data_IF_709440329977
#
_entry.id   IF_709440329977
#
_cell.length_a   1.000
_cell.length_b   1.000
_cell.length_c   1.000
_cell.angle_alpha   90.00
_cell.angle_beta   90.00
_cell.angle_gamma   90.00
#
_symmetry.space_group_name_H-M   'P 1'
#
loop_
_entity.id
_entity.type
_entity.pdbx_description
1 polymer ?
#
# COMPACT_ATOMS: atom_id res chain seq x y z
N UNK A 1 -9.70 20.02 27.50
CA UNK A 1 -10.52 18.62 26.49
C UNK A 1 -11.38 19.41 25.66
N UNK A 2 -11.88 21.02 25.88
CA UNK A 2 -13.22 20.91 24.85
C UNK A 2 -12.66 21.82 24.05
N UNK A 3 -11.25 22.52 24.23
CA UNK A 3 -10.73 23.37 23.41
C UNK A 3 -9.86 22.17 22.17
N UNK A 4 -9.54 21.38 22.50
CA UNK A 4 -8.86 20.04 21.70
C UNK A 4 -9.89 19.93 20.99
N UNK A 5 -11.05 19.40 21.10
CA UNK A 5 -12.16 19.11 20.15
C UNK A 5 -12.66 19.69 19.22
N UNK A 6 -12.35 21.47 19.60
CA UNK A 6 -12.75 22.35 18.85
C UNK A 6 -12.20 22.38 17.75
N UNK A 7 -10.45 22.26 18.43
CA UNK A 7 -9.43 22.64 17.16
C UNK A 7 -9.25 21.14 15.89
N UNK A 8 -9.93 19.75 16.26
CA UNK A 8 -9.79 18.77 15.48
C UNK A 8 -11.11 18.95 14.72
N UNK A 9 -12.46 19.23 15.48
CA UNK A 9 -13.05 19.43 14.56
C UNK A 9 -13.03 20.70 13.38
N UNK A 10 -12.29 21.43 13.85
CA UNK A 10 -12.08 22.91 12.55
C UNK A 10 -11.04 22.28 11.66
N UNK A 11 -10.07 21.63 12.16
CA UNK A 11 -8.42 21.14 11.43
C UNK A 11 -10.12 20.13 10.32
N UNK A 12 -10.88 19.25 10.86
CA UNK A 12 -11.43 18.11 9.78
C UNK A 12 -12.52 18.92 8.71
N UNK A 13 -13.01 19.86 9.29
CA UNK A 13 -13.68 20.89 8.50
C UNK A 13 -13.06 21.73 7.50
N UNK A 14 -12.08 21.98 7.51
CA UNK A 14 -11.24 22.67 6.72
C UNK A 14 -10.44 21.57 5.63
N UNK A 15 -10.71 20.22 5.83
CA UNK A 15 -10.48 19.01 4.69
C UNK A 15 -11.79 19.19 3.82
N UNK A 16 -12.83 19.24 4.11
CA UNK A 16 -14.12 18.70 3.73
C UNK A 16 -14.17 19.97 2.37
N UNK A 17 -13.60 20.87 1.97
CA UNK A 17 -13.39 21.86 1.07
C UNK A 17 -12.65 22.05 -0.12
N UNK A 18 -11.63 21.44 -0.15
CA UNK A 18 -10.45 20.74 -0.64
C UNK A 18 -11.01 20.09 -2.09
N UNK A 19 -11.61 20.36 -3.63
CA UNK A 19 -11.90 20.11 -4.59
C UNK A 19 -10.29 18.90 -4.95
N UNK A 20 -10.15 18.26 -4.78
CA UNK A 20 -9.32 17.61 -5.92
C UNK A 20 -9.13 17.48 -7.09
N UNK A 21 -8.74 18.50 -7.95
CA UNK A 21 -8.66 18.58 -9.34
C UNK A 21 -7.72 17.77 -9.50
N UNK A 22 -8.05 16.19 -9.37
CA UNK A 22 -7.52 15.17 -10.23
C UNK A 22 -7.23 15.78 -11.73
N UNK A 23 -6.09 15.50 -12.39
CA UNK A 23 -5.94 15.27 -13.79
C UNK A 23 -6.07 14.31 -14.56
N UNK A 24 -6.50 13.20 -13.98
CA UNK A 24 -6.78 12.18 -14.47
C UNK A 24 -7.91 11.01 -13.75
N UNK A 25 -8.19 10.49 -14.68
CA UNK A 25 -9.09 8.99 -14.54
C UNK A 25 -8.67 7.98 -13.74
N UNK A 26 -7.61 7.36 -14.71
CA UNK A 26 -6.96 5.88 -14.09
C UNK A 26 -5.62 5.90 -14.54
N UNK A 27 -4.80 5.31 -13.48
CA UNK A 27 -3.60 5.18 -14.14
C UNK A 27 -2.90 3.72 -13.62
N UNK A 28 -2.11 2.92 -14.43
CA UNK A 28 -1.72 2.09 -14.85
C UNK A 28 -0.29 1.82 -14.74
N UNK A 29 0.53 0.63 -13.70
CA UNK A 29 2.13 0.93 -14.06
C UNK A 29 2.17 -0.41 -12.73
N UNK A 30 3.86 0.09 -12.17
CA UNK A 30 4.38 -0.47 -11.11
C UNK A 30 4.59 -0.24 -10.08
N UNK A 31 4.61 -0.89 -8.89
CA UNK A 31 4.83 -0.38 -7.23
C UNK A 31 5.86 -1.14 -7.29
N UNK A 32 7.20 -0.67 -6.66
CA UNK A 32 8.74 -1.45 -5.93
C UNK A 32 8.09 -1.13 -4.55
N UNK A 33 8.38 -2.26 -3.57
CA UNK A 33 7.86 -1.88 -2.11
C UNK A 33 9.21 -2.55 -1.36
N UNK A 34 9.53 -1.96 0.16
CA UNK A 34 10.09 -2.80 1.36
C UNK A 34 8.74 -4.04 1.81
N UNK A 35 7.97 -3.97 1.42
CA UNK A 35 6.68 -4.01 2.17
C UNK A 35 6.73 -5.88 2.32
N UNK A 36 5.63 -6.03 3.39
CA UNK A 36 6.07 -7.53 4.04
C UNK A 36 5.18 -8.40 2.95
N UNK A 37 4.41 -8.07 1.83
CA UNK A 37 3.83 -9.15 0.85
C UNK A 37 4.27 -8.48 -0.75
N UNK A 38 5.26 -7.93 -1.18
CA UNK A 38 5.39 -7.45 -2.35
C UNK A 38 7.00 -6.77 -2.22
N UNK A 39 7.58 -7.25 -2.66
CA UNK A 39 8.89 -6.48 -3.63
C UNK A 39 8.18 -5.53 -4.55
N UNK A 40 7.75 -6.40 -5.53
CA UNK A 40 7.22 -5.70 -6.99
C UNK A 40 5.90 -5.88 -7.25
N UNK A 41 4.92 -5.19 -7.64
CA UNK A 41 3.77 -5.36 -8.15
C UNK A 41 3.04 -4.18 -9.52
N UNK A 42 2.08 -5.14 -10.41
CA UNK A 42 1.22 -4.20 -10.96
C UNK A 42 0.26 -3.36 -9.96
N UNK A 43 0.41 -2.22 -10.17
CA UNK A 43 -0.77 -0.96 -9.89
C UNK A 43 -1.38 -0.57 -10.74
N UNK A 44 -2.64 -0.61 -10.35
CA UNK A 44 -4.07 -0.03 -10.87
C UNK A 44 -4.56 1.26 -9.56
N UNK A 45 -4.66 1.97 -10.08
CA UNK A 45 -5.52 3.70 -9.00
C UNK A 45 -6.18 4.40 -10.16
N UNK A 46 -7.39 4.34 -9.54
CA UNK A 46 -8.82 4.78 -10.34
C UNK A 46 -9.28 5.79 -9.17
N UNK A 47 -9.75 7.10 -9.70
CA UNK A 47 -10.60 7.79 -8.48
C UNK A 47 -11.97 7.72 -8.79
N UNK A 48 -12.65 7.41 -8.30
CA UNK A 48 -14.19 7.36 -7.94
C UNK A 48 -14.92 8.48 -7.85
N UNK A 49 -14.72 9.03 -6.70
CA UNK A 49 -15.11 10.66 -6.29
C UNK A 49 -14.39 11.58 -5.83
N UNK A 50 -14.53 12.63 -6.80
CA UNK A 50 -13.50 13.63 -6.40
C UNK A 50 -12.05 13.17 -5.79
N UNK A 51 -11.92 13.84 -4.46
CA UNK A 51 -10.24 13.08 -3.80
C UNK A 51 -10.21 12.01 -3.41
N UNK A 52 -11.42 10.72 -3.54
CA UNK A 52 -11.31 9.42 -3.17
C UNK A 52 -11.00 8.25 -4.51
N UNK A 53 -9.67 8.13 -4.52
CA UNK A 53 -9.44 6.61 -5.17
C UNK A 53 -8.80 5.44 -4.38
N UNK A 54 -9.36 4.45 -5.38
CA UNK A 54 -9.09 3.43 -4.89
C UNK A 54 -7.64 2.58 -5.88
N UNK A 55 -6.96 1.97 -4.93
CA UNK A 55 -5.96 1.45 -5.87
C UNK A 55 -5.88 0.20 -5.28
N UNK A 56 -5.57 -1.05 -6.66
CA UNK A 56 -5.19 -2.52 -6.19
C UNK A 56 -4.01 -2.53 -6.84
N UNK A 57 -2.87 -3.71 -5.92
CA UNK A 57 -1.67 -3.90 -6.60
C UNK A 57 -1.57 -5.51 -6.71
N UNK A 58 -1.30 -5.91 -7.35
CA UNK A 58 -0.92 -7.41 -7.59
C UNK A 58 0.71 -7.93 -7.52
N UNK A 59 0.88 -8.32 -6.66
CA UNK A 59 2.75 -8.30 -5.91
C UNK A 59 3.04 -8.94 -5.89
N UNK A 60 4.15 -9.34 -5.96
CA UNK A 60 5.24 -11.25 -5.44
C UNK A 60 6.45 -10.09 -4.94
N UNK A 61 6.79 -11.35 -4.20
CA UNK A 61 8.04 -10.91 -3.34
C UNK A 61 8.81 -12.59 -3.05
N UNK A 62 9.72 -12.93 -3.87
CA UNK A 62 10.61 -13.64 -3.08
C UNK A 62 10.95 -13.86 -1.84
N UNK A 63 11.10 -15.00 -0.93
CA UNK A 63 12.17 -14.72 -0.09
C UNK A 63 12.47 -16.03 0.48
N UNK A 64 13.64 -16.00 1.42
CA UNK A 64 14.28 -16.75 2.10
C UNK A 64 14.40 -17.17 3.36
N UNK A 65 13.40 -18.06 4.38
CA UNK A 65 13.47 -17.90 5.26
C UNK A 65 14.62 -19.09 6.29
N UNK A 66 14.86 -18.56 7.28
CA UNK A 66 15.92 -19.34 8.28
C UNK A 66 15.25 -19.99 8.67
N UNK A 67 15.48 -21.51 9.36
CA UNK A 67 14.82 -21.77 10.76
C UNK A 67 16.25 -22.33 11.22
N UNK A 68 16.07 -21.38 12.08
CA UNK A 68 16.99 -21.83 13.27
C UNK A 68 16.51 -22.63 14.49
N UNK A 69 16.73 -23.87 14.24
CA UNK A 69 16.12 -25.38 15.32
C UNK A 69 17.91 -25.68 15.70
N UNK A 70 17.54 -26.70 16.62
CA UNK A 70 18.76 -26.78 17.40
C UNK A 70 20.05 -27.76 16.74
N UNK A 71 19.47 -28.07 15.49
CA UNK A 71 20.22 -29.12 14.61
C UNK A 71 20.32 -28.91 13.02
N UNK A 72 19.49 -28.28 12.75
CA UNK A 72 19.17 -28.04 10.89
C UNK A 72 18.67 -26.75 10.57
N UNK A 73 19.68 -26.01 9.81
CA UNK A 73 19.80 -24.55 8.94
C UNK A 73 19.06 -25.00 7.44
N UNK A 74 17.93 -25.28 7.73
CA UNK A 74 17.02 -25.74 6.65
C UNK A 74 16.71 -24.06 5.79
N UNK A 75 17.31 -23.88 4.63
CA UNK A 75 17.66 -22.46 3.84
C UNK A 75 16.31 -22.94 3.05
N UNK A 76 14.80 -22.54 3.03
CA UNK A 76 13.74 -22.84 2.33
C UNK A 76 13.13 -21.92 1.23
N UNK A 77 13.56 -21.55 0.01
CA UNK A 77 12.65 -20.79 -0.70
C UNK A 77 11.39 -20.43 -0.64
N UNK A 78 10.70 -19.73 -0.30
CA UNK A 78 9.67 -19.00 -0.34
C UNK A 78 8.87 -17.71 -1.58
N UNK A 79 7.57 -18.23 -2.30
CA UNK A 79 7.67 -16.71 -3.18
C UNK A 79 6.40 -16.61 -2.54
N UNK A 80 5.86 -15.11 -2.32
CA UNK A 80 4.68 -14.78 -1.55
C UNK A 80 3.87 -13.90 -3.14
N UNK A 81 2.64 -14.36 -3.18
CA UNK A 81 1.83 -13.76 -4.38
C UNK A 81 0.73 -13.19 -3.60
N UNK A 82 0.42 -11.81 -3.64
CA UNK A 82 -0.31 -10.67 -2.80
C UNK A 82 -1.28 -9.86 -4.20
N UNK A 83 -2.56 -9.92 -3.46
CA UNK A 83 -3.00 -9.02 -3.44
C UNK A 83 -4.06 -7.97 -2.66
N UNK A 84 -3.81 -6.54 -3.35
CA UNK A 84 -3.79 -5.43 -1.99
C UNK A 84 -4.63 -4.98 -2.96
N UNK A 85 -5.61 -4.13 -1.75
CA UNK A 85 -6.96 -2.93 -2.30
C UNK A 85 -6.92 -2.27 -1.16
N UNK A 86 -6.70 -0.69 -1.42
CA UNK A 86 -6.55 0.23 -0.63
C UNK A 86 -7.72 1.33 -0.76
N UNK A 87 -8.32 2.31 -0.40
CA UNK A 87 -9.40 3.55 -0.17
C UNK A 87 -7.77 4.06 0.30
N UNK A 88 -7.66 5.83 -0.77
CA UNK A 88 -6.99 6.75 -0.55
C UNK A 88 -7.82 7.98 -1.00
N UNK A 89 -7.75 8.82 0.28
CA UNK A 89 -8.05 10.30 0.16
C UNK A 89 -7.25 11.40 -0.30
N UNK A 90 -7.41 11.76 -1.11
CA UNK A 90 -6.21 12.86 -1.67
C UNK A 90 -6.53 14.27 -1.99
N UNK A 91 -5.65 14.92 -1.02
CA UNK A 91 -5.39 16.51 -1.05
C UNK A 91 -4.28 17.22 -1.45
N UNK A 92 -4.96 18.18 -2.29
CA UNK A 92 -3.97 18.72 -3.12
C UNK A 92 -2.85 20.15 -2.86
N UNK A 93 -1.66 20.02 -3.00
CA UNK A 93 -0.79 20.85 -2.46
C UNK A 93 -0.95 21.86 -3.14
N UNK A 94 -1.75 23.43 -3.04
CA UNK A 94 -1.67 24.24 -4.01
C UNK A 94 -0.64 25.26 -4.82
N UNK A 95 0.74 24.79 -3.65
CA UNK A 95 2.11 25.46 -4.03
C UNK A 95 2.29 24.70 -5.02
N UNK A 96 1.88 23.65 -5.43
CA UNK A 96 3.18 22.73 -6.29
C UNK A 96 1.90 21.92 -7.32
N UNK A 97 1.51 22.60 -8.51
CA UNK A 97 0.33 21.91 -9.21
C UNK A 97 1.41 20.27 -9.56
N UNK A 98 -0.19 19.66 -9.65
CA UNK A 98 0.12 18.32 -9.77
C UNK A 98 0.57 17.47 -8.28
N UNK A 99 0.60 18.00 -7.42
CA UNK A 99 1.15 17.20 -5.89
C UNK A 99 0.21 17.30 -5.22
N UNK A 100 0.09 15.98 -4.78
CA UNK A 100 -0.98 15.84 -3.39
C UNK A 100 -0.41 14.84 -2.55
N UNK A 101 -1.03 14.88 -1.25
CA UNK A 101 -0.82 14.23 -0.35
C UNK A 101 -1.72 13.51 -0.04
N UNK A 102 -1.59 12.21 0.52
CA UNK A 102 -2.83 10.90 0.62
C UNK A 102 -2.86 10.50 1.77
N UNK A 103 -4.11 10.10 2.65
CA UNK A 103 -4.43 9.38 3.68
C UNK A 103 -5.39 7.91 3.23
N UNK A 104 -5.04 6.92 3.59
CA UNK A 104 -6.38 5.83 3.70
C UNK A 104 -5.69 4.61 4.11
N UNK A 105 -6.38 3.71 4.05
CA UNK A 105 -6.44 2.38 4.53
C UNK A 105 -6.64 1.31 3.04
N UNK A 106 -6.12 -0.08 3.37
CA UNK A 106 -6.50 -1.19 2.83
C UNK A 106 -6.54 -2.45 3.02
N UNK A 107 -6.58 -3.19 2.70
CA UNK A 107 -6.16 -4.86 2.85
C UNK A 107 -4.78 -5.54 1.82
N UNK A 108 -4.63 -6.68 2.13
CA UNK A 108 -3.78 -7.79 1.51
C UNK A 108 -3.86 -9.04 1.64
N UNK A 109 -4.47 -9.86 1.27
CA UNK A 109 -4.15 -11.58 0.59
C UNK A 109 -3.30 -11.71 0.39
N UNK A 110 -2.47 -12.67 0.98
CA UNK A 110 -1.42 -13.06 0.69
C UNK A 110 -1.44 -14.65 -0.07
N UNK A 111 -0.83 -15.56 -0.58
CA UNK A 111 -0.61 -16.63 -0.90
C UNK A 111 0.86 -17.65 -0.77
N UNK A 112 1.18 -18.15 0.14
CA UNK A 112 2.45 -18.71 -0.26
C UNK A 112 3.03 -19.49 -0.49
N UNK A 113 3.65 -19.88 -1.90
CA UNK A 113 3.95 -20.67 -2.28
C UNK A 113 5.36 -21.55 -1.76
N UNK A 114 5.57 -22.87 -1.79
CA UNK A 114 7.06 -23.01 -0.94
C UNK A 114 7.21 -24.33 -1.57
N UNK A 115 8.15 -25.29 -1.78
CA UNK A 115 7.97 -26.36 -2.07
C UNK A 115 8.16 -27.56 -1.25
N UNK A 116 7.85 -26.95 0.01
CA UNK A 116 6.96 -28.24 1.11
C UNK A 116 5.62 -27.91 1.58
N UNK A 117 4.89 -29.08 1.68
CA UNK A 117 3.47 -28.84 1.59
C UNK A 117 2.87 -28.02 3.16
N UNK A 118 3.94 -28.47 4.15
CA UNK A 118 3.49 -27.65 5.30
C UNK A 118 3.35 -26.17 5.32
N UNK A 119 4.09 -25.50 4.37
CA UNK A 119 4.02 -23.97 4.20
C UNK A 119 3.11 -23.79 3.70
N UNK A 120 1.87 -23.93 3.01
CA UNK A 120 0.97 -23.34 2.12
C UNK A 120 -0.02 -22.81 2.94
N UNK A 121 -0.64 -21.08 2.45
CA UNK A 121 -1.59 -21.06 3.61
C UNK A 121 -1.86 -19.25 2.74
N UNK A 122 -3.16 -18.95 3.05
CA UNK A 122 -3.72 -18.15 2.92
C UNK A 122 -3.67 -17.13 4.14
N UNK A 123 -2.66 -15.85 3.54
CA UNK A 123 -3.13 -14.46 4.96
C UNK A 123 -3.62 -13.41 4.51
N UNK A 124 -3.78 -12.67 5.45
CA UNK A 124 -4.52 -11.58 5.44
C UNK A 124 -4.07 -10.43 6.58
N UNK A 125 -3.90 -8.92 5.72
CA UNK A 125 -3.02 -8.07 6.46
C UNK A 125 -4.33 -6.97 6.21
N UNK A 126 -4.47 -6.25 7.41
CA UNK A 126 -4.67 -4.71 7.39
C UNK A 126 -3.83 -3.30 7.38
N UNK A 127 -3.70 -2.65 6.43
CA UNK A 127 -2.92 -1.90 6.69
C UNK A 127 -3.34 -0.21 6.09
N UNK A 128 -3.65 1.10 7.15
CA UNK A 128 -2.98 2.47 6.96
C UNK A 128 -2.13 2.66 5.66
N UNK A 129 -2.04 3.60 5.39
CA UNK A 129 -1.64 4.16 4.11
C UNK A 129 -1.56 5.87 4.04
N UNK A 130 -0.56 6.20 3.95
CA UNK A 130 -0.11 7.64 3.70
C UNK A 130 0.75 7.77 2.91
N UNK A 131 0.90 8.99 2.21
CA UNK A 131 2.10 9.02 1.46
C UNK A 131 1.63 10.37 0.07
N UNK A 132 2.37 10.71 -0.44
CA UNK A 132 2.36 11.66 -1.70
C UNK A 132 2.34 10.99 -2.76
N UNK A 133 1.46 12.00 -4.05
CA UNK A 133 1.43 11.42 -5.48
C UNK A 133 1.45 12.67 -6.29
N UNK A 134 2.49 12.78 -7.03
CA UNK A 134 2.59 13.54 -8.29
C UNK A 134 2.29 13.09 -9.86
N UNK A 135 1.20 13.76 -10.42
CA UNK A 135 0.79 14.00 -11.51
C UNK A 135 1.76 14.53 -12.42
N UNK A 136 2.67 14.35 -13.32
CA UNK A 136 3.34 15.30 -14.04
C UNK A 136 2.41 16.21 -15.07
N UNK A 137 2.41 17.34 -15.16
CA UNK A 137 1.35 18.20 -15.98
C UNK A 137 1.67 18.03 -17.61
N UNK A 138 2.76 17.65 -18.20
CA UNK A 138 3.18 17.27 -19.46
C UNK A 138 3.10 15.89 -20.05
N UNK A 139 3.42 14.91 -19.23
CA UNK A 139 3.50 13.82 -19.50
C UNK A 139 2.30 12.57 -18.95
N UNK A 140 1.82 11.63 -19.72
CA UNK A 140 1.25 10.82 -18.46
C UNK A 140 1.92 10.30 -17.51
N UNK A 141 2.09 10.49 -16.98
CA UNK A 141 3.25 9.90 -15.56
C UNK A 141 2.48 10.91 -14.71
N UNK A 142 2.42 9.59 -13.64
CA UNK A 142 1.98 9.75 -12.24
C UNK A 142 3.04 9.33 -11.39
N UNK A 143 3.64 9.29 -10.46
CA UNK A 143 4.61 8.99 -9.11
C UNK A 143 4.02 9.39 -7.97
N UNK A 144 4.18 8.21 -7.15
CA UNK A 144 3.91 8.24 -6.02
C UNK A 144 5.27 7.79 -4.37
N UNK A 145 4.84 7.76 -3.74
CA UNK A 145 5.79 7.28 -2.52
C UNK A 145 4.34 7.49 -1.35
N UNK A 146 4.66 6.36 -0.88
CA UNK A 146 3.76 5.70 0.54
C UNK A 146 4.42 5.01 1.30
N UNK A 147 4.06 5.01 2.70
CA UNK A 147 3.95 4.14 3.67
C UNK A 147 3.36 3.24 4.29
N UNK A 148 3.13 2.43 4.29
CA UNK A 148 1.87 0.99 4.56
C UNK A 148 2.28 0.24 6.16
N UNK A 149 2.33 0.85 7.34
CA UNK A 149 2.12 -0.26 8.64
C UNK A 149 1.51 -1.38 8.28
N UNK A 150 1.68 -2.57 8.14
CA UNK A 150 1.29 -3.59 8.46
C UNK A 150 0.75 -4.62 9.04
N UNK A 151 -0.82 -4.58 9.58
CA UNK A 151 -1.19 -5.48 10.82
C UNK A 151 -1.71 -6.80 10.17
N UNK A 152 -1.13 -7.71 10.78
CA UNK A 152 -1.59 -9.26 10.20
C UNK A 152 -2.60 -9.44 10.71
N UNK A 153 -3.62 -10.06 10.51
CA UNK A 153 -4.96 -10.30 11.03
C UNK A 153 -4.79 -11.89 10.69
N UNK A 154 -4.80 -12.66 10.04
CA UNK A 154 -4.65 -14.19 9.61
C UNK A 154 -3.11 -14.68 8.86
N UNK A 155 -2.57 -15.84 9.09
CA UNK A 155 -1.20 -16.06 8.87
C UNK A 155 -1.41 -17.73 8.43
N UNK A 156 -1.19 -18.30 7.46
CA UNK A 156 -0.60 -19.95 8.11
C UNK A 156 0.54 -20.24 8.77
N UNK A 157 -0.70 -21.35 9.42
CA UNK A 157 -0.45 -22.11 10.95
C UNK A 157 1.06 -22.37 11.49
N UNK A 158 2.02 -22.26 10.17
CA UNK A 158 3.33 -22.34 10.30
C UNK A 158 4.60 -21.66 10.69
N UNK A 159 4.27 -20.46 10.43
CA UNK A 159 5.04 -19.15 10.46
C UNK A 159 4.97 -18.14 11.98
N UNK A 160 6.11 -18.46 12.65
CA UNK A 160 6.27 -17.06 13.76
C UNK A 160 6.61 -15.89 12.95
N UNK A 161 5.62 -15.39 12.35
CA UNK A 161 5.47 -13.75 11.77
C UNK A 161 5.26 -12.67 13.09
N UNK A 162 6.16 -11.97 13.14
CA UNK A 162 5.43 -10.68 13.80
C UNK A 162 4.56 -10.16 13.32
N UNK A 163 3.37 -9.71 14.40
CA UNK A 163 2.05 -9.36 13.79
C UNK A 163 2.25 -7.95 13.50
N UNK A 164 3.32 -7.19 13.47
CA UNK A 164 3.47 -5.76 12.91
C UNK A 164 4.57 -5.75 11.96
N UNK A 165 4.47 -5.55 10.88
CA UNK A 165 5.74 -5.06 9.94
C UNK A 165 5.78 -3.40 9.77
N UNK A 166 6.72 -3.11 10.06
CA UNK A 166 7.03 -1.36 9.85
C UNK A 166 8.67 -1.58 9.17
N UNK A 167 9.57 -0.82 8.91
CA UNK A 167 9.22 -0.14 7.70
C UNK A 167 8.55 -0.49 6.74
N UNK A 168 7.13 -0.47 5.71
CA UNK A 168 6.82 -0.80 4.48
C UNK A 168 7.05 0.51 3.58
N UNK A 169 7.78 1.01 3.16
CA UNK A 169 7.94 2.04 2.12
C UNK A 169 7.63 1.54 0.85
N UNK A 170 6.71 2.04 -0.11
CA UNK A 170 6.51 1.74 -1.72
C UNK A 170 7.03 3.32 -2.62
N UNK A 171 7.52 2.70 -3.52
CA UNK A 171 7.47 4.34 -4.66
C UNK A 171 7.23 3.20 -5.65
N UNK A 172 6.07 4.19 -6.07
CA UNK A 172 4.98 3.95 -7.92
C UNK A 172 5.01 4.60 -9.05
N UNK A 173 5.53 4.28 -10.27
CA UNK A 173 5.18 4.90 -11.38
C UNK A 173 4.14 4.31 -12.39
N UNK A 174 3.57 5.23 -13.06
CA UNK A 174 1.62 4.44 -13.49
C UNK A 174 1.68 5.84 -14.65
N UNK A 175 1.23 4.81 -15.94
CA UNK A 175 0.75 5.51 -16.69
C UNK A 175 -0.46 6.26 -16.47
N UNK A 176 -0.96 7.85 -16.51
CA UNK A 176 -2.46 7.51 -16.81
C UNK A 176 -3.47 7.64 -17.97
N UNK A 177 -4.72 7.42 -17.40
CA UNK A 177 -5.31 7.13 -18.48
C UNK A 177 -6.47 8.28 -18.13
N UNK A 178 -7.03 8.84 -18.87
CA UNK A 178 -7.86 9.89 -19.17
C UNK A 178 -9.31 9.65 -19.48
#
# INVERSE_FOLDING_TARGET
MKKVLILISLSVCCFALSYSQTNYHSAIGLRIGTGYSDLISASFKTFISGPGALEFNLGVKPSTGYRTGCCVVDNNSYTILSLSASYQYHVPITAVPGLQWFVGGGFTLTNTFTGNDEFHGIGLALFPTGGADYKFGRIPLDVSVDIRPTFRVASPPLYNYENFYFPDFGFAARYTIN
#
